data_IF_309909637690
#
_entry.id   IF_309909637690
#
_cell.length_a   1.000
_cell.length_b   1.000
_cell.length_c   1.000
_cell.angle_alpha   90.00
_cell.angle_beta   90.00
_cell.angle_gamma   90.00
#
_symmetry.space_group_name_H-M   'P 1'
#
loop_
_entity.id
_entity.type
_entity.pdbx_description
1 polymer ?
#
# COMPACT_ATOMS: atom_id res chain seq x y z
N UNK A 1 -61.57 -12.51 -5.39
CA UNK A 1 -60.16 -12.06 -6.33
C UNK A 1 -58.93 -12.09 -5.55
N UNK A 2 -58.29 -13.15 -5.94
CA UNK A 2 -57.03 -12.83 -5.68
C UNK A 2 -55.93 -13.08 -7.11
N UNK A 3 -55.33 -11.65 -6.84
CA UNK A 3 -54.50 -11.20 -7.68
C UNK A 3 -53.51 -11.62 -7.85
N UNK A 4 -53.10 -12.39 -8.93
CA UNK A 4 -52.30 -13.15 -9.31
C UNK A 4 -51.19 -11.90 -9.26
N UNK A 5 -50.30 -11.58 -8.86
CA UNK A 5 -48.89 -11.10 -8.75
C UNK A 5 -47.89 -11.87 -9.22
N UNK A 6 -48.00 -12.32 -10.73
CA UNK A 6 -47.06 -12.55 -11.38
C UNK A 6 -46.21 -11.36 -12.13
N UNK A 7 -45.15 -10.85 -11.98
CA UNK A 7 -44.47 -10.03 -12.18
C UNK A 7 -43.90 -9.99 -13.58
N UNK A 8 -44.23 -8.69 -14.68
CA UNK A 8 -44.39 -9.07 -16.06
C UNK A 8 -42.78 -9.14 -16.43
N UNK A 9 -42.29 -9.31 -17.93
CA UNK A 9 -41.18 -9.95 -18.48
C UNK A 9 -40.72 -8.34 -18.63
N UNK A 10 -41.20 -7.12 -18.42
CA UNK A 10 -40.60 -5.77 -18.36
C UNK A 10 -39.96 -5.25 -17.14
N UNK A 11 -40.97 -5.62 -15.70
CA UNK A 11 -40.06 -5.18 -14.60
C UNK A 11 -38.91 -6.26 -14.52
N UNK A 12 -38.60 -7.53 -14.40
CA UNK A 12 -37.41 -8.39 -14.65
C UNK A 12 -36.56 -7.64 -15.54
N UNK A 13 -36.99 -6.72 -17.06
CA UNK A 13 -35.75 -6.29 -17.74
C UNK A 13 -35.45 -5.18 -16.75
N UNK A 14 -36.32 -4.11 -16.17
CA UNK A 14 -35.92 -2.81 -15.59
C UNK A 14 -35.30 -3.28 -14.14
N UNK A 15 -35.54 -4.36 -13.81
CA UNK A 15 -34.67 -4.53 -12.45
C UNK A 15 -33.17 -4.97 -12.53
N UNK A 16 -32.99 -6.06 -14.05
CA UNK A 16 -31.58 -6.35 -14.15
C UNK A 16 -31.31 -5.02 -14.59
N UNK A 17 -31.90 -4.18 -15.56
CA UNK A 17 -30.83 -3.14 -16.16
C UNK A 17 -30.49 -2.47 -14.91
N UNK A 18 -31.07 -1.77 -13.73
CA UNK A 18 -30.90 -0.92 -12.86
C UNK A 18 -30.18 -1.77 -11.99
N UNK A 19 -29.83 -3.08 -12.02
CA UNK A 19 -29.00 -3.88 -10.94
C UNK A 19 -27.46 -3.41 -11.56
N UNK A 20 -27.60 -3.66 -13.15
CA UNK A 20 -26.15 -3.61 -13.64
C UNK A 20 -25.71 -2.31 -13.66
N UNK A 21 -25.90 -0.64 -13.67
CA UNK A 21 -26.38 0.19 -13.24
C UNK A 21 -25.02 0.58 -12.17
N UNK A 22 -25.98 0.19 -11.38
CA UNK A 22 -25.64 0.34 -9.34
C UNK A 22 -24.46 -0.92 -9.71
N UNK A 23 -24.09 -1.50 -9.64
CA UNK A 23 -22.50 -2.48 -9.91
C UNK A 23 -21.87 -2.23 -10.97
N UNK A 24 -22.18 -1.09 -11.66
CA UNK A 24 -21.25 -0.20 -12.50
C UNK A 24 -20.59 0.58 -12.07
N UNK A 25 -21.45 1.43 -11.39
CA UNK A 25 -21.46 2.35 -10.65
C UNK A 25 -20.64 2.53 -9.46
N UNK A 26 -20.99 1.36 -8.34
CA UNK A 26 -20.25 1.33 -7.41
C UNK A 26 -18.90 0.59 -7.82
N UNK A 27 -18.79 -0.17 -8.98
CA UNK A 27 -17.52 -1.16 -9.79
C UNK A 27 -16.60 -0.26 -9.75
N UNK A 28 -16.88 1.54 -10.62
CA UNK A 28 -16.60 2.30 -11.12
C UNK A 28 -15.86 3.12 -9.76
N UNK A 29 -16.83 3.54 -8.63
CA UNK A 29 -16.57 4.11 -7.76
C UNK A 29 -15.44 3.89 -6.44
N UNK A 30 -15.62 2.59 -6.69
CA UNK A 30 -14.84 1.83 -5.94
C UNK A 30 -13.31 1.55 -6.71
N UNK A 31 -13.80 1.54 -7.35
CA UNK A 31 -12.03 1.13 -8.65
C UNK A 31 -11.71 2.69 -7.92
N UNK A 32 -12.37 3.55 -8.41
CA UNK A 32 -11.54 4.88 -8.66
C UNK A 32 -11.49 5.40 -7.10
N UNK A 33 -11.75 5.05 -6.17
CA UNK A 33 -11.21 5.09 -4.20
C UNK A 33 -9.71 4.75 -4.27
N UNK A 34 -9.37 3.57 -5.32
CA UNK A 34 -7.67 2.57 -5.02
C UNK A 34 -7.36 2.61 -5.88
N UNK A 35 -7.53 3.60 -7.27
CA UNK A 35 -6.79 4.16 -7.92
C UNK A 35 -5.91 5.51 -7.40
N UNK A 36 -4.59 5.32 -7.50
CA UNK A 36 -3.62 5.39 -7.14
C UNK A 36 -3.18 6.66 -8.03
N UNK A 37 -3.51 8.15 -7.72
CA UNK A 37 -3.22 8.66 -8.84
C UNK A 37 -1.51 9.03 -9.39
N UNK A 38 -1.66 8.99 -11.06
CA UNK A 38 -0.16 8.97 -11.32
C UNK A 38 0.12 7.71 -11.88
N UNK A 39 -0.40 6.46 -11.02
CA UNK A 39 0.24 5.48 -11.41
C UNK A 39 -0.55 4.13 -12.14
N UNK A 40 -0.72 4.55 -13.22
CA UNK A 40 -1.35 3.77 -14.40
C UNK A 40 -0.74 2.24 -14.48
N UNK A 41 -0.39 1.08 -13.77
CA UNK A 41 -0.22 0.27 -14.31
C UNK A 41 -1.67 -0.83 -14.41
N UNK A 42 -1.39 -1.56 -15.09
CA UNK A 42 -2.31 -2.90 -14.77
C UNK A 42 -2.87 -3.36 -13.88
N UNK A 43 -1.31 -3.64 -13.13
CA UNK A 43 -1.72 -4.28 -11.98
C UNK A 43 -2.07 -3.41 -10.84
N UNK A 44 -2.55 -2.23 -10.87
CA UNK A 44 -3.01 -1.57 -10.08
C UNK A 44 -4.75 -1.24 -10.42
N UNK A 45 -5.03 -1.16 -11.51
CA UNK A 45 -6.40 -1.76 -12.21
C UNK A 45 -6.78 -3.15 -11.56
N UNK A 46 -5.74 -4.36 -11.70
CA UNK A 46 -6.45 -5.47 -10.96
C UNK A 46 -6.66 -5.48 -9.86
N UNK A 47 -5.83 -4.72 -8.61
CA UNK A 47 -6.12 -4.86 -7.82
C UNK A 47 -7.22 -3.50 -7.14
N UNK A 48 -7.19 -2.72 -8.11
CA UNK A 48 -8.67 -1.81 -7.57
C UNK A 48 -9.93 -2.64 -7.99
N UNK A 49 -10.16 -3.59 -9.14
CA UNK A 49 -10.82 -4.43 -9.13
C UNK A 49 -11.02 -5.17 -8.49
N UNK A 50 -10.19 -5.92 -7.48
CA UNK A 50 -10.39 -6.87 -6.93
C UNK A 50 -11.13 -6.40 -5.36
N UNK A 51 -10.08 -5.01 -5.13
CA UNK A 51 -10.80 -4.45 -4.34
C UNK A 51 -12.35 -4.22 -4.14
N UNK A 52 -12.76 -3.79 -5.28
CA UNK A 52 -13.81 -3.36 -5.91
C UNK A 52 -14.92 -4.76 -5.35
N UNK A 53 -14.77 -5.94 -5.20
CA UNK A 53 -15.43 -6.69 -4.84
C UNK A 53 -16.05 -6.70 -3.41
N UNK A 54 -15.17 -5.95 -2.41
CA UNK A 54 -15.70 -5.96 -1.47
C UNK A 54 -17.01 -5.17 -0.85
N UNK A 55 -17.52 -4.41 -2.01
CA UNK A 55 -18.57 -3.61 -2.41
C UNK A 55 -19.91 -3.73 -3.29
N UNK A 56 -19.08 -4.55 -4.25
CA UNK A 56 -20.00 -5.25 -5.86
C UNK A 56 -20.93 -6.37 -5.50
N UNK A 57 -19.83 -7.28 -4.50
CA UNK A 57 -19.95 -8.87 -4.77
C UNK A 57 -21.66 -9.01 -3.23
N UNK A 58 -21.59 -8.09 -2.22
CA UNK A 58 -22.81 -8.11 -1.56
C UNK A 58 -23.97 -7.58 -1.81
N UNK A 59 -23.89 -6.46 -2.93
CA UNK A 59 -24.71 -6.41 -3.83
C UNK A 59 -25.48 -7.52 -4.97
N UNK A 60 -24.51 -7.82 -5.58
CA UNK A 60 -24.52 -9.22 -6.01
C UNK A 60 -25.40 -10.37 -5.61
N UNK A 61 -25.07 -10.76 -3.79
CA UNK A 61 -25.80 -11.75 -3.20
C UNK A 61 -27.09 -11.40 -2.92
N UNK A 62 -27.24 -9.84 -2.43
CA UNK A 62 -28.29 -9.29 -2.38
C UNK A 62 -29.53 -9.67 -3.58
N UNK A 63 -28.90 -8.95 -4.71
CA UNK A 63 -29.52 -9.16 -5.73
C UNK A 63 -30.12 -10.87 -6.48
N UNK A 64 -29.13 -11.48 -6.06
CA UNK A 64 -29.70 -12.80 -6.77
C UNK A 64 -30.58 -13.32 -5.54
N UNK A 65 -30.12 -13.18 -4.13
CA UNK A 65 -31.47 -13.37 -3.32
C UNK A 65 -32.22 -12.91 -3.31
N UNK A 66 -32.89 -11.99 -3.54
CA UNK A 66 -34.20 -11.33 -4.31
C UNK A 66 -34.48 -11.86 -5.51
N UNK A 67 -34.01 -12.02 -6.07
CA UNK A 67 -34.45 -12.66 -7.26
C UNK A 67 -34.54 -14.26 -7.10
N UNK A 68 -33.61 -15.06 -6.22
CA UNK A 68 -33.81 -16.30 -5.76
C UNK A 68 -35.83 -16.29 -4.84
N UNK A 69 -36.08 -15.29 -4.19
CA UNK A 69 -36.84 -15.57 -3.02
C UNK A 69 -38.46 -15.17 -4.21
N UNK A 70 -38.46 -14.40 -4.94
CA UNK A 70 -39.47 -14.50 -6.10
C UNK A 70 -39.70 -15.25 -7.17
N UNK A 71 -38.67 -16.08 -7.37
CA UNK A 71 -38.75 -17.04 -8.13
C UNK A 71 -39.40 -18.50 -7.59
N UNK A 72 -38.42 -18.87 -6.52
CA UNK A 72 -39.35 -19.92 -5.45
C UNK A 72 -41.17 -20.01 -5.25
N UNK A 73 -41.16 -18.68 -4.91
CA UNK A 73 -42.40 -18.50 -4.89
C UNK A 73 -43.49 -18.50 -6.16
N UNK A 74 -42.77 -18.81 -7.55
CA UNK A 74 -43.65 -18.94 -8.57
C UNK A 74 -43.23 -20.39 -9.06
N UNK A 75 -42.60 -20.70 -8.83
CA UNK A 75 -42.05 -22.52 -8.79
C UNK A 75 -42.70 -23.34 -7.64
N UNK A 76 -43.50 -22.60 -6.38
CA UNK A 76 -44.35 -23.54 -5.63
C UNK A 76 -44.97 -25.21 -5.64
N UNK A 77 -45.00 -26.13 -5.77
CA UNK A 77 -45.66 -27.17 -6.33
C UNK A 77 -45.11 -27.91 -7.71
N UNK A 78 -44.67 -27.00 -8.40
CA UNK A 78 -43.84 -27.41 -9.57
C UNK A 78 -42.68 -28.50 -9.91
N UNK A 79 -42.57 -29.25 -10.71
CA UNK A 79 -41.58 -30.49 -10.90
C UNK A 79 -40.65 -29.31 -11.76
N UNK A 80 -39.53 -29.78 -11.88
CA UNK A 80 -38.57 -28.54 -12.28
C UNK A 80 -37.32 -29.35 -13.14
N UNK A 81 -36.71 -30.03 -13.98
CA UNK A 81 -35.80 -30.64 -14.57
C UNK A 81 -34.70 -29.66 -14.27
N UNK A 82 -33.11 -30.12 -14.11
CA UNK A 82 -32.20 -29.54 -13.75
C UNK A 82 -31.49 -28.36 -14.76
N UNK A 83 -31.69 -28.38 -16.28
CA UNK A 83 -31.19 -27.46 -16.46
C UNK A 83 -32.32 -25.87 -16.42
N UNK A 84 -33.93 -26.22 -16.21
CA UNK A 84 -34.61 -25.05 -16.11
C UNK A 84 -34.26 -24.53 -14.69
N UNK A 85 -33.37 -25.58 -13.73
CA UNK A 85 -33.56 -25.02 -12.38
C UNK A 85 -32.22 -24.01 -12.72
N UNK A 86 -31.37 -24.05 -13.55
CA UNK A 86 -29.72 -23.92 -13.23
C UNK A 86 -30.10 -22.46 -13.77
N UNK A 87 -30.81 -22.35 -15.19
CA UNK A 87 -31.48 -21.12 -16.01
C UNK A 87 -31.30 -20.02 -15.66
N UNK A 88 -31.75 -19.65 -14.41
CA UNK A 88 -32.13 -18.64 -13.52
C UNK A 88 -30.95 -18.01 -12.73
N UNK A 89 -30.48 -18.59 -12.22
CA UNK A 89 -28.77 -18.84 -11.19
C UNK A 89 -27.97 -18.18 -12.31
N UNK A 90 -27.83 -19.32 -13.56
CA UNK A 90 -26.60 -18.56 -14.72
C UNK A 90 -27.12 -17.33 -15.34
N UNK A 91 -28.20 -17.07 -15.34
CA UNK A 91 -28.40 -15.83 -16.15
C UNK A 91 -28.06 -14.74 -15.48
N UNK A 92 -28.09 -14.69 -13.78
CA UNK A 92 -27.76 -13.52 -12.87
C UNK A 92 -26.14 -13.31 -12.77
N UNK A 93 -25.74 -14.69 -13.05
CA UNK A 93 -23.89 -14.72 -13.10
C UNK A 93 -23.64 -13.90 -14.71
N UNK A 94 -24.06 -14.42 -15.59
CA UNK A 94 -23.89 -13.76 -16.78
C UNK A 94 -23.86 -12.30 -16.77
N UNK A 95 -24.99 -11.47 -16.11
CA UNK A 95 -25.44 -10.51 -16.19
C UNK A 95 -24.60 -9.61 -15.07
N UNK A 96 -24.08 -10.27 -14.15
CA UNK A 96 -23.17 -9.65 -13.09
C UNK A 96 -21.71 -9.24 -13.66
N UNK A 97 -21.33 -10.99 -14.24
CA UNK A 97 -20.31 -10.93 -15.01
C UNK A 97 -19.85 -9.76 -16.40
N UNK A 98 -20.73 -9.62 -16.85
CA UNK A 98 -21.52 -8.81 -17.66
C UNK A 98 -20.98 -7.11 -17.35
N UNK A 99 -21.70 -6.70 -16.39
CA UNK A 99 -21.41 -6.00 -15.57
C UNK A 99 -20.02 -5.15 -15.10
N UNK A 100 -19.48 -6.34 -14.69
CA UNK A 100 -17.66 -6.17 -14.04
C UNK A 100 -17.04 -6.54 -15.49
N UNK A 101 -17.17 -6.81 -16.53
CA UNK A 101 -16.66 -6.83 -17.64
C UNK A 101 -16.27 -5.49 -18.26
N UNK A 102 -17.34 -4.70 -18.45
CA UNK A 102 -18.02 -3.33 -18.38
C UNK A 102 -17.41 -2.56 -17.54
N UNK A 103 -17.13 -2.79 -16.50
CA UNK A 103 -16.15 -2.16 -15.46
C UNK A 103 -14.50 -2.33 -16.17
N UNK A 104 -14.11 -3.39 -16.15
CA UNK A 104 -13.07 -3.09 -16.48
C UNK A 104 -12.45 -2.98 -17.94
N UNK A 105 -13.50 -3.05 -18.74
CA UNK A 105 -13.46 -2.40 -20.34
C UNK A 105 -12.88 -0.84 -20.55
N UNK A 106 -13.92 0.42 -19.16
CA UNK A 106 -14.17 1.63 -19.07
C UNK A 106 -12.87 1.45 -18.37
N UNK A 107 -11.78 0.86 -17.55
CA UNK A 107 -10.84 1.24 -16.91
C UNK A 107 -9.94 0.90 -17.72
N UNK A 108 -9.41 -0.13 -18.75
CA UNK A 108 -8.87 -0.53 -19.47
C UNK A 108 -8.78 0.68 -21.05
N UNK A 109 -9.91 0.99 -21.18
CA UNK A 109 -10.05 2.76 -22.21
C UNK A 109 -8.89 3.59 -21.45
N UNK A 110 -9.46 3.77 -20.30
CA UNK A 110 -8.62 4.96 -19.95
C UNK A 110 -7.56 4.50 -19.34
N UNK A 111 -6.92 3.32 -19.49
CA UNK A 111 -5.22 3.06 -19.23
C UNK A 111 -4.45 3.14 -20.84
N UNK A 112 -5.16 2.65 -21.58
CA UNK A 112 -4.92 2.53 -23.22
C UNK A 112 -4.34 3.84 -23.79
N UNK A 113 -5.29 5.03 -23.21
CA UNK A 113 -5.38 6.45 -24.02
C UNK A 113 -4.07 6.92 -23.00
N UNK A 114 -3.83 6.33 -21.87
CA UNK A 114 -2.91 7.17 -21.02
C UNK A 114 -1.20 6.94 -21.17
N UNK A 115 -0.95 5.68 -22.22
CA UNK A 115 -0.02 5.58 -22.57
C UNK A 115 0.88 4.62 -21.65
N UNK A 116 0.44 3.55 -20.79
CA UNK A 116 1.24 3.12 -19.78
C UNK A 116 1.47 1.45 -19.75
N UNK A 117 2.31 0.67 -19.80
CA UNK A 117 2.88 -0.56 -19.88
C UNK A 117 2.59 -1.07 -18.67
N UNK A 118 2.32 -2.61 -19.52
CA UNK A 118 2.50 -4.05 -18.32
C UNK A 118 1.49 -4.83 -18.86
N UNK A 119 1.82 -6.32 -18.86
CA UNK A 119 1.01 -7.13 -19.05
C UNK A 119 -0.32 -7.60 -18.47
N UNK A 120 -0.87 -8.27 -19.03
CA UNK A 120 -2.24 -8.15 -18.56
C UNK A 120 -2.11 -9.68 -18.01
N UNK A 121 -2.42 -9.45 -16.60
CA UNK A 121 -2.61 -10.67 -15.31
C UNK A 121 -4.03 -11.02 -15.94
N UNK A 122 -4.50 -11.64 -16.79
CA UNK A 122 -5.67 -12.79 -17.00
C UNK A 122 -6.03 -13.21 -15.81
N UNK A 123 -5.26 -14.05 -15.03
CA UNK A 123 -5.39 -14.58 -13.36
C UNK A 123 -6.14 -13.79 -12.66
N UNK A 124 -5.74 -12.79 -12.33
CA UNK A 124 -6.90 -12.05 -11.58
C UNK A 124 -7.95 -11.04 -11.87
N UNK A 125 -7.53 -11.19 -13.30
CA UNK A 125 -9.15 -10.82 -13.49
C UNK A 125 -10.05 -11.88 -13.49
N UNK A 126 -9.53 -13.03 -13.88
CA UNK A 126 -10.34 -14.62 -13.75
C UNK A 126 -10.47 -14.64 -11.44
N UNK A 127 -9.67 -14.31 -10.94
CA UNK A 127 -10.56 -14.35 -9.53
C UNK A 127 -11.43 -13.61 -9.46
N UNK A 128 -11.46 -12.31 -9.57
CA UNK A 128 -12.54 -11.15 -9.38
C UNK A 128 -13.77 -11.51 -10.28
N UNK A 129 -13.53 -12.46 -11.14
CA UNK A 129 -15.04 -12.93 -12.04
C UNK A 129 -15.37 -14.40 -10.90
N UNK A 130 -14.60 -14.89 -10.65
CA UNK A 130 -14.96 -16.31 -9.60
C UNK A 130 -15.34 -15.69 -8.14
N UNK A 131 -15.20 -15.21 -7.79
CA UNK A 131 -15.26 -14.17 -6.23
C UNK A 131 -17.38 -13.98 -6.73
N UNK A 132 -16.93 -13.06 -8.24
CA UNK A 132 -18.39 -12.50 -8.04
C UNK A 132 -19.33 -13.80 -8.48
N UNK A 133 -19.19 -14.27 -9.03
CA UNK A 133 -19.99 -15.27 -9.30
C UNK A 133 -20.53 -16.22 -8.07
N UNK A 134 -19.35 -16.71 -6.93
CA UNK A 134 -19.78 -17.27 -5.79
C UNK A 134 -20.52 -16.39 -5.00
N UNK A 135 -20.03 -15.07 -5.12
CA UNK A 135 -21.28 -14.19 -4.11
C UNK A 135 -22.81 -14.19 -4.58
N UNK A 136 -22.59 -14.09 -5.93
CA UNK A 136 -24.16 -14.39 -6.80
C UNK A 136 -24.65 -15.94 -6.29
N UNK A 137 -24.04 -16.76 -6.37
CA UNK A 137 -24.56 -18.17 -6.06
C UNK A 137 -24.85 -18.16 -4.51
N UNK A 138 -23.94 -17.61 -3.70
CA UNK A 138 -24.58 -17.85 -2.43
C UNK A 138 -25.82 -16.98 -1.50
N UNK A 139 -25.92 -15.96 -2.65
CA UNK A 139 -27.10 -14.90 -2.44
C UNK A 139 -28.43 -16.16 -3.41
N UNK A 140 -28.48 -16.73 -4.72
CA UNK A 140 -29.10 -17.53 -4.43
C UNK A 140 -29.94 -18.70 -4.04
N UNK A 141 -28.46 -19.11 -3.30
CA UNK A 141 -28.93 -20.48 -2.18
C UNK A 141 -29.68 -19.84 -0.99
N UNK A 142 -29.18 -19.04 -0.75
CA UNK A 142 -29.87 -18.06 0.88
C UNK A 142 -31.19 -17.58 0.57
N UNK A 143 -31.57 -17.08 -0.57
CA UNK A 143 -32.99 -16.68 -0.96
C UNK A 143 -33.70 -17.76 -1.27
N UNK A 144 -32.79 -18.59 -1.95
CA UNK A 144 -33.91 -20.03 -2.34
C UNK A 144 -34.53 -20.84 -1.11
N UNK A 145 -33.22 -20.87 0.36
CA UNK A 145 -33.48 -21.42 1.38
C UNK A 145 -34.41 -20.77 2.44
N UNK A 146 -33.93 -19.55 2.62
CA UNK A 146 -34.40 -18.57 3.97
C UNK A 146 -35.30 -17.78 2.81
N UNK A 147 -36.61 -18.06 2.76
CA UNK A 147 -37.72 -17.16 2.07
C UNK A 147 -38.04 -15.88 2.51
N UNK A 148 -37.46 -15.34 3.25
CA UNK A 148 -38.39 -14.21 3.65
C UNK A 148 -37.76 -12.93 3.39
N UNK A 149 -38.73 -11.54 3.85
CA UNK A 149 -38.29 -10.48 3.22
C UNK A 149 -37.00 -9.78 3.16
N UNK A 150 -36.56 -10.19 4.91
CA UNK A 150 -35.23 -9.53 4.85
C UNK A 150 -34.08 -10.29 4.70
N UNK A 151 -34.47 -11.87 4.11
CA UNK A 151 -32.94 -12.26 3.36
C UNK A 151 -32.15 -11.61 2.24
N UNK A 152 -32.58 -10.74 1.24
CA UNK A 152 -32.06 -10.13 0.59
C UNK A 152 -30.57 -9.13 1.32
N UNK A 153 -31.33 -7.89 1.91
CA UNK A 153 -30.24 -7.14 2.95
C UNK A 153 -29.54 -8.17 4.00
N UNK A 154 -29.85 -9.43 4.05
CA UNK A 154 -29.03 -10.10 5.12
C UNK A 154 -27.80 -10.97 4.37
N UNK A 155 -28.19 -11.48 3.47
CA UNK A 155 -27.24 -12.12 2.29
C UNK A 155 -25.75 -11.65 2.08
N UNK A 156 -26.38 -9.55 1.70
CA UNK A 156 -25.68 -8.64 1.48
C UNK A 156 -24.14 -8.59 3.00
N UNK A 157 -25.65 -8.15 3.77
CA UNK A 157 -24.74 -7.86 4.67
C UNK A 157 -23.79 -8.75 5.18
N UNK A 158 -24.32 -9.93 5.72
CA UNK A 158 -23.39 -11.68 5.71
C UNK A 158 -23.02 -11.81 4.91
N UNK A 159 -22.35 -11.24 3.33
CA UNK A 159 -21.61 -11.87 2.75
C UNK A 159 -20.16 -10.65 3.29
N UNK A 160 -21.05 -9.53 2.89
CA UNK A 160 -19.75 -8.79 3.61
C UNK A 160 -19.13 -9.26 4.77
N UNK A 161 -19.57 -8.84 5.95
CA UNK A 161 -19.18 -9.44 7.06
C UNK A 161 -18.35 -10.75 7.14
N UNK A 162 -18.76 -11.48 6.70
CA UNK A 162 -17.86 -12.60 6.51
C UNK A 162 -16.67 -12.77 5.70
N UNK A 163 -16.91 -11.94 4.47
CA UNK A 163 -15.62 -11.78 3.92
C UNK A 163 -14.56 -11.10 3.94
N UNK A 164 -15.49 -9.81 4.77
CA UNK A 164 -14.35 -8.64 5.59
C UNK A 164 -13.49 -9.22 6.80
N UNK A 165 -14.24 -10.27 7.47
CA UNK A 165 -13.68 -11.62 8.62
C UNK A 165 -12.40 -11.91 8.02
N UNK A 166 -12.96 -13.06 7.07
CA UNK A 166 -11.96 -13.49 6.23
C UNK A 166 -10.65 -13.02 6.00
N UNK A 167 -10.55 -12.03 5.35
CA UNK A 167 -9.86 -10.99 4.60
C UNK A 167 -8.58 -10.27 6.01
N UNK A 168 -9.23 -10.09 7.12
CA UNK A 168 -8.77 -9.49 7.95
C UNK A 168 -8.07 -10.67 8.95
N UNK A 169 -8.43 -11.39 8.57
CA UNK A 169 -7.60 -12.79 9.59
C UNK A 169 -6.23 -13.24 9.43
N UNK A 170 -5.29 -12.60 9.97
CA UNK A 170 -3.91 -13.03 9.61
C UNK A 170 -3.15 -14.36 9.59
N UNK A 171 -4.11 -15.61 8.83
CA UNK A 171 -3.87 -16.81 8.66
C UNK A 171 -4.74 -16.76 7.83
N UNK A 172 -4.21 -18.65 7.59
CA UNK A 172 -4.98 -19.69 6.46
C UNK A 172 -5.93 -18.86 5.66
N UNK A 173 -7.02 -18.35 6.49
CA UNK A 173 -8.12 -17.85 5.90
C UNK A 173 -8.35 -16.63 4.73
N UNK A 174 -7.23 -15.58 5.12
CA UNK A 174 -6.77 -14.84 4.13
C UNK A 174 -6.96 -15.12 2.87
N UNK A 175 -5.90 -16.17 2.38
CA UNK A 175 -5.85 -16.74 1.46
C UNK A 175 -7.33 -17.14 0.45
N UNK A 176 -8.30 -17.89 1.10
CA UNK A 176 -9.41 -18.45 0.71
C UNK A 176 -10.42 -16.65 0.55
N UNK A 177 -10.51 -16.04 0.93
CA UNK A 177 -11.10 -14.81 0.35
C UNK A 177 -10.84 -14.57 -0.89
N UNK A 178 -12.28 -14.20 -1.19
CA UNK A 178 -12.50 -14.01 -2.75
C UNK A 178 -12.16 -12.12 -2.70
N UNK A 179 -10.47 -12.10 -2.73
CA UNK A 179 -9.99 -10.41 -2.51
C UNK A 179 -8.69 -10.50 -1.60
N UNK A 180 -7.94 -9.38 -1.59
CA UNK A 180 -7.08 -9.10 -0.46
C UNK A 180 -7.11 -9.10 0.33
N UNK A 181 -6.58 -9.77 1.67
CA UNK A 181 -6.61 -9.01 3.08
C UNK A 181 -6.61 -7.53 3.39
N UNK A 182 -5.43 -7.35 2.79
CA UNK A 182 -4.91 -5.75 3.43
C UNK A 182 -5.42 -4.86 1.91
N UNK A 183 -5.51 -3.48 2.09
CA UNK A 183 -5.44 -2.23 0.66
C UNK A 183 -4.17 -2.92 0.29
N UNK A 184 -4.26 -3.23 -1.45
CA UNK A 184 -3.33 -3.42 -1.63
C UNK A 184 -1.98 -2.78 -1.28
N UNK A 185 -0.99 -3.30 -1.37
CA UNK A 185 0.59 -2.43 -0.94
C UNK A 185 1.51 -2.75 -2.20
N UNK A 186 1.83 -1.75 -3.08
CA UNK A 186 2.41 -1.30 -3.90
C UNK A 186 3.79 -2.18 -3.61
N UNK A 187 3.79 -2.86 -2.80
CA UNK A 187 5.00 -3.86 -2.35
C UNK A 187 5.23 -4.88 -2.63
N UNK A 188 3.94 -5.43 -2.53
CA UNK A 188 3.81 -6.64 -2.53
C UNK A 188 3.17 -7.12 -4.50
N UNK A 189 4.38 -8.14 -4.93
CA UNK A 189 3.91 -8.48 -6.47
C UNK A 189 2.42 -9.52 -6.61
N UNK A 190 1.95 -9.39 -7.67
CA UNK A 190 0.73 -10.84 -7.82
C UNK A 190 1.25 -12.00 -8.98
N UNK A 191 1.19 -12.74 -7.84
CA UNK A 191 1.66 -14.29 -8.47
C UNK A 191 0.56 -14.89 -9.41
N UNK A 192 0.74 -14.98 -10.35
CA UNK A 192 -0.69 -15.64 -11.87
C UNK A 192 -0.92 -16.79 -11.51
N UNK A 193 0.07 -17.94 -10.87
CA UNK A 193 0.41 -19.56 -10.21
C UNK A 193 -1.15 -19.54 -9.19
N UNK A 194 -0.99 -18.61 -8.26
CA UNK A 194 -1.77 -18.68 -7.11
C UNK A 194 -3.13 -17.86 -7.14
N UNK A 195 -2.98 -16.80 -8.17
CA UNK A 195 -4.53 -15.98 -8.60
C UNK A 195 -4.92 -17.40 -9.29
N UNK A 196 -4.44 -17.98 -10.30
CA UNK A 196 -4.76 -19.65 -10.82
C UNK A 196 -5.69 -20.62 -9.86
N UNK A 197 -4.74 -20.68 -9.04
CA UNK A 197 -5.47 -21.36 -7.85
C UNK A 197 -6.32 -21.05 -7.03
N UNK A 198 -6.64 -19.60 -6.61
CA UNK A 198 -7.48 -19.03 -6.15
C UNK A 198 -9.01 -18.93 -7.03
N UNK A 199 -8.72 -18.90 -8.26
CA UNK A 199 -9.58 -19.18 -9.61
C UNK A 199 -10.37 -20.41 -9.42
N UNK A 200 -9.65 -21.67 -9.57
CA UNK A 200 -9.94 -22.73 -9.56
C UNK A 200 -10.50 -23.18 -8.23
N UNK A 201 -10.25 -22.72 -6.95
CA UNK A 201 -10.67 -22.60 -5.74
C UNK A 201 -12.65 -22.35 -5.82
N UNK A 202 -12.45 -20.79 -6.14
CA UNK A 202 -13.70 -20.19 -6.22
C UNK A 202 -14.79 -20.46 -7.50
N UNK A 203 -13.94 -21.07 -8.07
CA UNK A 203 -14.88 -21.96 -9.06
C UNK A 203 -15.65 -22.81 -8.95
N UNK A 204 -14.61 -23.69 -8.26
CA UNK A 204 -15.05 -25.06 -7.70
C UNK A 204 -16.20 -25.16 -6.85
N UNK A 205 -15.75 -24.38 -5.90
CA UNK A 205 -16.65 -23.65 -4.84
C UNK A 205 -18.14 -23.50 -5.02
N UNK A 206 -18.08 -22.15 -6.38
CA UNK A 206 -19.06 -21.60 -6.75
C UNK A 206 -19.91 -23.00 -7.37
N UNK A 207 -19.05 -23.99 -8.20
CA UNK A 207 -20.24 -24.76 -9.06
C UNK A 207 -20.58 -26.09 -7.96
N UNK A 208 -19.91 -26.27 -6.90
CA UNK A 208 -20.37 -27.41 -6.34
C UNK A 208 -21.58 -26.38 -5.11
N UNK A 209 -21.54 -25.70 -5.03
CA UNK A 209 -22.82 -25.19 -4.41
C UNK A 209 -23.77 -24.93 -5.04
N UNK A 210 -23.78 -24.75 -6.32
CA UNK A 210 -25.02 -24.22 -7.61
C UNK A 210 -25.45 -25.86 -7.99
N UNK A 211 -24.58 -26.57 -7.82
CA UNK A 211 -24.95 -28.21 -8.54
C UNK A 211 -25.76 -28.89 -7.43
N UNK A 212 -25.29 -28.70 -6.09
CA UNK A 212 -25.20 -28.82 -4.69
C UNK A 212 -27.05 -28.78 -4.75
N UNK A 213 -27.15 -27.58 -4.90
CA UNK A 213 -28.62 -26.55 -4.82
C UNK A 213 -29.46 -27.33 -5.78
N UNK A 214 -29.06 -27.45 -6.62
CA UNK A 214 -29.84 -28.41 -7.91
C UNK A 214 -30.18 -29.23 -7.87
N UNK A 215 -29.20 -30.46 -7.22
CA UNK A 215 -29.52 -31.68 -7.06
C UNK A 215 -30.23 -31.73 -5.56
N UNK A 216 -30.56 -30.85 -4.89
CA UNK A 216 -31.26 -30.91 -3.63
C UNK A 216 -33.15 -30.59 -4.12
N UNK A 217 -33.24 -29.37 -5.40
CA UNK A 217 -34.24 -29.20 -5.78
C UNK A 217 -34.81 -30.24 -6.72
N UNK A 218 -33.95 -30.93 -7.47
CA UNK A 218 -34.21 -31.63 -8.36
C UNK A 218 -34.64 -33.43 -8.07
N UNK A 219 -33.43 -33.37 -6.95
CA UNK A 219 -33.35 -35.15 -6.56
C UNK A 219 -32.91 -36.12 -7.32
N UNK A 220 -31.83 -34.95 -8.38
CA UNK A 220 -31.50 -36.09 -9.55
C UNK A 220 -29.58 -36.55 -8.90
N UNK A 221 -29.56 -37.60 -9.05
CA UNK A 221 -27.95 -38.28 -8.91
C UNK A 221 -27.19 -37.72 -9.34
N UNK A 222 -27.16 -37.78 -10.90
CA UNK A 222 -26.01 -37.31 -11.62
C UNK A 222 -25.55 -36.34 -11.40
N UNK A 223 -26.26 -34.98 -10.85
CA UNK A 223 -26.00 -33.72 -10.27
C UNK A 223 -25.28 -33.86 -8.89
N UNK A 224 -25.60 -34.47 -8.28
CA UNK A 224 -24.68 -34.55 -6.96
C UNK A 224 -23.26 -34.87 -6.84
N UNK A 225 -23.48 -36.00 -8.11
CA UNK A 225 -22.24 -36.36 -8.82
C UNK A 225 -21.35 -35.72 -9.27
N UNK A 226 -21.90 -34.77 -10.04
CA UNK A 226 -20.93 -33.77 -10.54
C UNK A 226 -20.81 -32.54 -9.36
N UNK A 227 -21.82 -32.13 -8.54
CA UNK A 227 -21.41 -31.35 -6.70
C UNK A 227 -20.12 -32.06 -6.55
N UNK A 228 -20.04 -33.20 -6.14
CA UNK A 228 -18.88 -33.84 -5.67
C UNK A 228 -17.68 -33.68 -6.52
N UNK A 229 -17.80 -33.95 -7.55
CA UNK A 229 -16.68 -33.74 -8.43
C UNK A 229 -16.10 -32.31 -8.21
N UNK A 230 -16.78 -31.10 -8.25
CA UNK A 230 -16.38 -29.51 -8.04
C UNK A 230 -15.97 -29.69 -6.62
N UNK A 231 -16.71 -30.44 -5.98
CA UNK A 231 -16.00 -30.21 -4.03
C UNK A 231 -14.48 -31.06 -4.57
N UNK A 232 -14.06 -32.19 -5.25
CA UNK A 232 -13.08 -32.57 -5.14
C UNK A 232 -11.79 -31.10 -6.13
N UNK A 233 -12.30 -30.58 -6.88
CA UNK A 233 -11.65 -29.64 -7.59
C UNK A 233 -11.36 -27.97 -6.89
N UNK A 234 -12.36 -28.07 -5.78
CA UNK A 234 -12.06 -27.10 -5.26
C UNK A 234 -11.29 -27.46 -3.96
N UNK A 235 -10.85 -28.81 -3.53
CA UNK A 235 -10.27 -29.07 -2.33
C UNK A 235 -9.01 -29.26 -3.36
N UNK A 236 -8.65 -29.65 -4.63
CA UNK A 236 -7.40 -29.37 -5.09
C UNK A 236 -6.90 -28.14 -4.99
N UNK A 237 -7.51 -27.12 -5.39
CA UNK A 237 -7.19 -25.72 -5.41
C UNK A 237 -6.67 -25.04 -3.96
N UNK A 238 -7.75 -25.71 -2.86
CA UNK A 238 -7.60 -25.20 -1.39
C UNK A 238 -5.82 -25.85 -1.27
N UNK A 239 -5.50 -26.58 -1.85
CA UNK A 239 -4.00 -27.74 -1.20
C UNK A 239 -3.23 -27.42 -2.04
N UNK A 240 -3.26 -26.63 -3.23
CA UNK A 240 -2.34 -25.97 -3.50
C UNK A 240 -2.12 -24.58 -3.18
N UNK A 241 -2.80 -23.87 -2.38
CA UNK A 241 -3.30 -22.52 -2.19
C UNK A 241 -2.03 -22.42 -0.55
N UNK A 242 -2.78 -23.59 -0.10
CA UNK A 242 -2.33 -23.63 1.44
C UNK A 242 -0.64 -23.98 1.10
N UNK A 243 -0.24 -24.77 0.53
CA UNK A 243 0.93 -24.97 -0.09
C UNK A 243 2.05 -24.50 -0.38
N UNK A 244 1.26 -23.26 -0.71
CA UNK A 244 2.20 -21.98 -0.80
C UNK A 244 2.94 -21.12 0.14
N UNK A 245 3.72 -20.77 0.16
CA UNK A 245 4.42 -20.57 1.31
C UNK A 245 3.96 -18.78 1.35
N UNK A 246 4.14 -18.02 0.65
CA UNK A 246 3.28 -17.03 0.57
C UNK A 246 2.04 -16.63 -0.22
N UNK A 247 0.74 -15.76 0.69
CA UNK A 247 -0.15 -15.45 -0.09
C UNK A 247 -0.74 -15.21 -1.61
N UNK A 248 -1.33 -15.25 -2.47
CA UNK A 248 -1.23 -14.88 -3.75
C UNK A 248 -0.84 -13.07 -4.12
N UNK A 249 -0.93 -12.16 -3.12
CA UNK A 249 -0.77 -10.86 -3.44
C UNK A 249 0.64 -10.57 -2.33
N UNK A 250 1.24 -11.47 -2.37
CA UNK A 250 2.70 -11.20 -1.34
C UNK A 250 4.04 -11.75 -2.23
N UNK A 251 4.25 -11.42 -3.65
CA UNK A 251 5.41 -11.46 -4.46
C UNK A 251 6.57 -11.03 -4.01
N UNK A 252 7.50 -10.83 -3.69
CA UNK A 252 8.74 -10.21 -4.02
C UNK A 252 8.60 -9.65 -5.50
N UNK A 253 8.92 -7.71 -5.51
CA UNK A 253 9.11 -7.46 -6.76
C UNK A 253 10.02 -6.45 -7.34
N UNK A 254 10.81 -7.16 -8.60
CA UNK A 254 12.01 -7.01 -8.84
C UNK A 254 11.82 -5.72 -9.12
N UNK A 255 12.32 -4.76 -8.95
CA UNK A 255 12.18 -2.84 -8.53
C UNK A 255 12.76 -2.82 -10.02
N UNK A 256 12.57 -1.54 -10.68
CA UNK A 256 12.90 -0.94 -11.69
C UNK A 256 14.03 -0.04 -11.35
N UNK A 257 14.79 -0.19 -11.66
CA UNK A 257 16.13 0.94 -11.53
C UNK A 257 16.28 1.99 -12.77
N UNK A 258 16.73 3.22 -12.36
CA UNK A 258 17.92 3.99 -12.96
C UNK A 258 19.29 4.38 -12.89
N UNK A 259 20.85 3.79 -13.38
CA UNK A 259 21.66 3.82 -12.76
C UNK A 259 22.13 5.21 -12.75
N UNK A 260 21.95 6.08 -13.64
CA UNK A 260 22.50 7.22 -13.74
C UNK A 260 21.63 8.53 -13.48
N UNK A 261 21.97 9.54 -12.50
CA UNK A 261 23.61 9.66 -12.15
C UNK A 261 23.89 9.26 -10.33
N UNK A 262 22.65 8.66 -10.16
CA UNK A 262 22.50 7.62 -9.01
C UNK A 262 21.31 6.88 -9.27
N UNK A 263 21.54 5.65 -8.85
CA UNK A 263 20.70 4.44 -8.33
C UNK A 263 19.18 4.91 -8.07
N UNK A 264 18.48 4.91 -8.86
CA UNK A 264 17.42 5.29 -8.08
C UNK A 264 16.32 4.02 -8.38
N UNK A 265 15.63 3.08 -7.82
CA UNK A 265 14.99 2.10 -7.75
C UNK A 265 13.29 2.20 -7.22
N UNK A 266 12.67 2.09 -8.07
CA UNK A 266 11.18 2.15 -7.66
C UNK A 266 10.33 0.86 -8.02
N UNK A 267 9.48 0.71 -7.52
CA UNK A 267 8.25 -0.02 -8.22
C UNK A 267 8.40 0.25 -9.57
N UNK A 268 7.47 -1.24 -10.85
CA UNK A 268 7.85 -0.43 -12.02
C UNK A 268 6.65 0.06 -12.05
N UNK A 269 5.44 0.08 -11.36
CA UNK A 269 4.21 1.11 -11.55
C UNK A 269 4.85 2.26 -11.07
N UNK A 270 5.82 3.06 -10.55
CA UNK A 270 5.75 4.14 -10.69
C UNK A 270 7.53 4.56 -11.23
N UNK A 271 7.69 3.77 -12.27
CA UNK A 271 9.16 3.90 -13.18
C UNK A 271 8.62 5.35 -13.50
N UNK A 272 7.53 5.93 -14.60
CA UNK A 272 7.67 7.25 -14.75
C UNK A 272 7.86 8.30 -14.31
N UNK A 273 8.12 8.15 -12.22
CA UNK A 273 8.51 9.33 -11.59
C UNK A 273 10.10 8.64 -11.41
N UNK A 274 11.20 7.58 -12.05
CA UNK A 274 12.31 7.70 -12.21
C UNK A 274 13.43 9.46 -12.25
N UNK A 275 12.36 9.80 -13.25
CA UNK A 275 13.70 10.95 -13.62
C UNK A 275 13.27 12.11 -12.57
N UNK A 276 11.97 12.24 -12.23
CA UNK A 276 11.78 13.25 -11.66
C UNK A 276 12.38 13.22 -9.60
N UNK A 277 12.29 11.72 -10.01
CA UNK A 277 13.19 11.50 -8.12
C UNK A 277 14.63 11.27 -8.79
N UNK A 278 15.28 11.02 -9.13
CA UNK A 278 16.41 10.91 -9.99
C UNK A 278 17.37 12.19 -9.56
N UNK A 279 16.40 13.26 -10.33
CA UNK A 279 16.80 14.68 -10.35
C UNK A 279 16.78 14.98 -9.02
N UNK A 280 15.60 15.02 -8.02
CA UNK A 280 15.96 15.99 -6.56
C UNK A 280 17.12 14.98 -5.76
N UNK A 281 17.07 14.07 -5.51
CA UNK A 281 17.92 13.04 -5.16
C UNK A 281 19.47 13.65 -5.24
N UNK A 282 19.88 13.62 -6.90
CA UNK A 282 20.76 14.29 -7.37
C UNK A 282 21.59 15.57 -6.47
N UNK A 283 20.63 16.65 -6.64
CA UNK A 283 20.84 17.53 -5.38
C UNK A 283 21.61 17.14 -4.38
N UNK A 284 20.64 16.47 -3.32
CA UNK A 284 20.58 15.87 -2.09
C UNK A 284 22.40 15.13 -2.13
N UNK A 285 22.53 14.40 -2.86
CA UNK A 285 23.66 13.37 -3.08
C UNK A 285 24.69 14.05 -2.83
N UNK A 286 24.99 15.22 -3.90
CA UNK A 286 26.00 16.41 -4.19
C UNK A 286 26.08 17.43 -2.60
N UNK A 287 25.29 17.33 -1.74
CA UNK A 287 25.52 17.86 -0.63
C UNK A 287 26.21 17.11 0.06
N UNK A 288 25.73 15.94 0.17
CA UNK A 288 26.06 15.04 1.17
C UNK A 288 27.18 14.49 0.88
N UNK A 289 27.87 14.28 -0.23
CA UNK A 289 29.10 14.09 -0.63
C UNK A 289 30.04 13.93 -0.20
N UNK A 290 30.91 12.85 0.21
CA UNK A 290 31.81 12.81 1.48
C UNK A 290 31.39 13.08 2.77
N UNK A 291 30.37 13.37 3.57
CA UNK A 291 29.94 12.54 4.80
C UNK A 291 29.47 11.56 5.40
N UNK A 292 28.98 11.59 6.30
CA UNK A 292 28.78 9.95 6.79
C UNK A 292 27.30 9.79 5.96
N UNK A 293 26.44 10.66 5.98
CA UNK A 293 25.39 9.92 5.09
C UNK A 293 25.39 9.96 3.68
N UNK A 294 26.69 9.98 2.64
CA UNK A 294 26.36 9.71 1.91
C UNK A 294 25.54 9.05 0.87
N UNK A 295 25.00 9.20 0.04
CA UNK A 295 24.17 7.69 -0.82
C UNK A 295 24.49 8.13 -2.19
N UNK A 296 24.64 6.19 -2.59
CA UNK A 296 24.88 6.26 -4.34
C UNK A 296 23.65 5.70 -4.64
N UNK A 297 22.72 5.30 -3.56
CA UNK A 297 21.23 4.00 -3.96
C UNK A 297 20.27 4.94 -3.35
N UNK A 298 18.93 5.32 -4.26
CA UNK A 298 17.92 5.10 -3.56
C UNK A 298 16.68 4.45 -3.67
N UNK A 299 16.04 4.04 -2.67
CA UNK A 299 15.13 2.96 -2.67
C UNK A 299 13.82 2.97 -2.28
N UNK A 300 13.28 2.68 -2.92
CA UNK A 300 11.34 2.80 -2.16
C UNK A 300 11.35 1.70 -1.31
N UNK A 301 10.67 2.08 -0.01
CA UNK A 301 10.39 1.53 0.99
C UNK A 301 8.89 1.57 1.41
N UNK A 302 8.46 0.59 2.00
CA UNK A 302 6.91 -0.38 2.04
C UNK A 302 6.94 1.54 3.19
N UNK A 303 5.42 2.07 3.25
CA UNK A 303 4.98 3.10 4.03
C UNK A 303 5.16 2.42 5.90
N UNK A 304 4.97 1.48 6.08
CA UNK A 304 5.34 1.08 7.28
C UNK A 304 6.77 0.75 7.87
N UNK A 305 7.77 0.86 7.01
CA UNK A 305 8.84 1.16 7.48
C UNK A 305 9.66 2.15 7.80
N UNK A 306 10.14 2.30 9.35
CA UNK A 306 11.14 3.42 9.68
C UNK A 306 11.87 3.68 8.17
N UNK A 307 11.69 4.92 8.16
CA UNK A 307 12.77 5.22 6.99
C UNK A 307 14.07 5.44 8.02
N UNK A 308 15.05 4.54 7.87
CA UNK A 308 16.66 4.54 8.75
C UNK A 308 17.42 4.64 7.48
N UNK A 309 18.22 5.40 7.19
CA UNK A 309 19.80 5.89 6.47
C UNK A 309 20.17 4.88 6.84
N UNK A 310 20.49 3.73 5.56
CA UNK A 310 22.05 3.36 5.54
C UNK A 310 22.84 3.84 4.62
N UNK A 311 24.08 3.17 5.30
CA UNK A 311 25.41 3.79 4.80
C UNK A 311 25.24 3.65 3.17
N UNK A 312 25.38 4.49 2.53
CA UNK A 312 25.53 4.14 1.06
C UNK A 312 23.66 4.31 -0.12
N UNK A 313 23.04 4.00 0.72
CA UNK A 313 21.29 3.74 0.60
C UNK A 313 20.62 4.92 1.26
N UNK A 314 19.96 5.61 0.73
CA UNK A 314 18.49 6.17 0.88
C UNK A 314 17.16 5.60 0.56
N UNK A 315 16.94 5.16 2.02
CA UNK A 315 15.36 4.43 1.71
C UNK A 315 14.11 5.92 1.93
N UNK A 316 13.47 6.03 0.88
CA UNK A 316 12.47 6.56 0.71
C UNK A 316 10.91 6.34 0.54
N UNK A 317 9.91 6.74 1.09
CA UNK A 317 8.48 6.78 0.59
C UNK A 317 7.92 7.26 -0.53
N UNK A 318 6.93 6.96 -1.37
CA UNK A 318 6.44 7.30 -2.44
C UNK A 318 4.97 6.62 -3.11
N UNK A 319 4.22 7.46 -2.30
CA UNK A 319 2.60 7.28 -2.58
C UNK A 319 1.95 6.94 -3.63
N UNK A 320 2.35 8.13 -4.01
CA UNK A 320 1.62 8.33 -5.47
C UNK A 320 2.65 8.94 -6.25
N UNK A 321 2.51 9.76 -7.65
CA UNK A 321 3.10 10.65 -8.58
C UNK A 321 2.03 11.84 -8.87
N UNK A 322 2.02 12.25 -7.47
CA UNK A 322 1.00 13.51 -7.70
C UNK A 322 2.21 14.66 -7.93
N UNK A 323 1.97 15.96 -8.21
CA UNK A 323 2.58 17.03 -8.31
C UNK A 323 3.41 17.39 -7.01
N UNK A 324 4.83 17.33 -7.32
CA UNK A 324 5.54 17.55 -6.11
C UNK A 324 5.98 16.38 -5.31
N UNK A 325 5.81 14.97 -5.53
CA UNK A 325 6.05 13.99 -4.70
C UNK A 325 7.27 13.49 -4.93
N UNK A 326 8.36 14.31 -5.55
CA UNK A 326 9.67 14.26 -5.50
C UNK A 326 10.28 14.96 -4.61
N UNK A 327 9.63 15.64 -4.72
CA UNK A 327 9.98 17.26 -3.39
C UNK A 327 9.60 16.40 -1.58
N UNK A 328 8.60 16.20 -2.05
CA UNK A 328 8.03 15.62 -0.54
C UNK A 328 8.79 14.17 -0.20
N UNK A 329 8.79 13.62 -1.09
CA UNK A 329 10.11 12.35 -0.75
C UNK A 329 11.35 12.59 -0.65
N UNK A 330 11.87 13.66 -1.11
CA UNK A 330 13.30 13.99 -0.59
C UNK A 330 13.37 14.73 0.62
N UNK A 331 12.11 15.87 1.40
CA UNK A 331 12.17 16.38 2.25
C UNK A 331 11.97 15.29 3.37
N UNK A 332 11.10 14.40 3.46
CA UNK A 332 11.09 13.05 4.37
C UNK A 332 12.31 12.24 4.54
N UNK A 333 13.52 12.29 3.37
CA UNK A 333 14.69 11.56 3.49
C UNK A 333 15.29 12.23 4.33
N UNK A 334 15.67 13.57 4.14
CA UNK A 334 16.13 14.99 4.70
C UNK A 334 15.74 14.95 6.04
N UNK A 335 14.86 14.72 6.45
CA UNK A 335 13.88 14.96 7.80
C UNK A 335 14.49 13.76 8.63
N UNK A 336 14.50 12.27 8.07
CA UNK A 336 14.88 11.07 8.53
C UNK A 336 17.08 11.32 8.64
N UNK A 337 17.45 11.79 8.26
CA UNK A 337 18.32 12.33 8.60
C UNK A 337 18.92 12.56 9.79
N UNK A 338 18.47 13.07 10.82
CA UNK A 338 18.69 13.63 12.02
C UNK A 338 17.11 13.92 13.15
N UNK A 339 17.38 13.11 13.98
CA UNK A 339 16.78 13.55 15.40
C UNK A 339 15.75 14.85 15.56
N UNK A 340 14.34 15.03 15.57
CA UNK A 340 13.69 16.27 16.23
C UNK A 340 14.16 16.72 16.72
N UNK A 341 14.60 18.39 17.60
CA UNK A 341 15.04 18.60 19.18
C UNK A 341 13.86 19.72 19.49
N UNK A 342 13.04 18.83 19.83
CA UNK A 342 11.77 19.65 20.04
C UNK A 342 11.59 21.16 21.41
N UNK A 343 11.90 22.05 21.75
CA UNK A 343 12.01 22.81 22.80
C UNK A 343 13.34 23.21 22.98
N UNK A 344 14.43 23.01 22.24
CA UNK A 344 15.64 23.29 22.81
C UNK A 344 16.37 24.16 21.73
N UNK A 345 17.10 24.81 21.86
CA UNK A 345 18.34 25.99 21.58
C UNK A 345 18.38 25.01 19.47
N UNK A 346 19.26 23.98 19.94
CA UNK A 346 19.45 23.16 19.11
C UNK A 346 18.65 22.99 17.80
N UNK A 347 17.40 23.35 17.87
CA UNK A 347 16.61 22.96 16.91
C UNK A 347 16.59 23.83 15.88
N UNK A 348 16.95 24.96 16.32
CA UNK A 348 17.19 26.17 15.11
C UNK A 348 18.54 26.06 14.79
N UNK A 349 19.44 25.81 15.29
CA UNK A 349 21.05 25.12 14.54
C UNK A 349 20.36 23.95 13.47
N UNK A 350 19.77 23.22 14.02
CA UNK A 350 19.10 22.15 12.85
C UNK A 350 18.57 22.69 11.58
N UNK A 351 17.56 23.20 12.27
CA UNK A 351 17.10 23.89 10.94
C UNK A 351 17.93 24.60 9.63
N UNK A 352 18.49 25.30 10.35
CA UNK A 352 19.90 25.97 9.30
C UNK A 352 20.56 24.74 8.14
N UNK A 353 20.71 23.38 8.89
CA UNK A 353 21.48 22.76 8.16
C UNK A 353 20.61 21.84 7.11
N UNK A 354 18.77 22.00 8.08
CA UNK A 354 18.01 20.92 7.13
C UNK A 354 17.44 22.19 5.77
N UNK A 355 17.65 23.14 5.91
CA UNK A 355 17.54 24.13 4.54
C UNK A 355 18.37 24.25 3.98
N UNK A 356 19.29 24.29 4.44
CA UNK A 356 20.81 24.11 3.32
C UNK A 356 20.04 22.60 2.73
N UNK A 357 20.04 21.44 2.76
CA UNK A 357 20.20 20.11 2.61
C UNK A 357 18.94 19.99 1.17
N UNK A 358 17.97 20.48 2.26
CA UNK A 358 16.90 20.84 0.95
C UNK A 358 16.96 21.95 -0.14
N UNK A 359 17.66 22.84 0.43
CA UNK A 359 18.08 24.01 -0.66
C UNK A 359 17.41 25.04 -0.63
N UNK A 360 16.46 25.60 0.77
CA UNK A 360 15.94 26.19 1.11
C UNK A 360 16.75 27.68 1.32
N UNK A 361 16.11 28.78 1.92
CA UNK A 361 16.38 30.05 2.43
C UNK A 361 16.64 29.48 3.92
N UNK A 362 18.23 29.90 4.47
CA UNK A 362 18.27 29.63 5.73
C UNK A 362 17.55 30.17 6.58
N UNK A 363 16.83 29.95 7.50
CA UNK A 363 16.01 30.15 8.42
C UNK A 363 17.36 30.89 9.64
N UNK A 364 16.88 32.00 9.88
CA UNK A 364 17.21 32.88 10.93
C UNK A 364 16.64 32.62 12.54
N UNK A 365 15.82 31.42 12.13
CA UNK A 365 15.39 31.04 13.83
C UNK A 365 15.25 32.30 14.30
N UNK A 366 14.35 31.38 15.53
CA UNK A 366 13.53 32.30 16.96
C UNK A 366 14.72 32.82 17.74
N UNK A 367 15.83 32.85 17.94
CA UNK A 367 16.80 33.55 18.47
C UNK A 367 17.74 33.94 17.96
N UNK A 368 18.51 35.10 18.63
CA UNK A 368 19.85 36.15 18.24
C UNK A 368 20.47 35.36 17.30
N UNK A 369 21.15 34.50 18.01
CA UNK A 369 22.60 33.40 18.01
C UNK A 369 21.88 32.70 17.03
N UNK A 370 20.89 32.35 16.75
CA UNK A 370 20.86 31.05 15.25
C UNK A 370 20.34 32.53 13.85
N UNK A 371 20.53 33.71 13.73
CA UNK A 371 20.39 34.73 12.92
C UNK A 371 21.94 34.91 12.60
N UNK A 372 22.49 34.72 13.39
CA UNK A 372 24.11 35.06 13.12
C UNK A 372 24.73 33.36 12.40
N UNK A 373 24.02 32.75 13.10
CA UNK A 373 24.90 31.37 12.84
C UNK A 373 24.29 30.87 11.12
N UNK A 374 22.95 31.14 11.03
CA UNK A 374 22.55 31.59 9.71
C UNK A 374 23.05 32.15 8.68
N UNK A 375 23.36 33.43 9.37
CA UNK A 375 24.06 34.58 8.56
C UNK A 375 26.23 33.79 8.26
N UNK A 376 26.39 33.40 9.50
CA UNK A 376 27.87 32.44 9.23
C UNK A 376 27.82 31.44 8.14
N UNK A 377 26.94 30.64 8.18
CA UNK A 377 26.58 29.59 7.56
C UNK A 377 26.71 29.82 6.39
N UNK A 378 25.59 30.86 5.77
CA UNK A 378 25.38 31.52 4.44
C UNK A 378 27.09 32.05 3.75
N UNK A 379 27.88 32.27 4.37
CA UNK A 379 29.26 32.90 3.92
C UNK A 379 30.21 32.09 4.02
N UNK A 380 30.09 30.77 4.12
CA UNK A 380 30.23 28.99 3.58
C UNK A 380 30.33 29.33 2.09
N UNK A 381 31.56 28.42 1.40
CA UNK A 381 31.39 27.95 0.37
C UNK A 381 30.57 26.40 0.02
N UNK A 382 30.12 26.21 -0.76
CA UNK A 382 29.33 24.37 -1.16
C UNK A 382 30.29 23.72 -0.08
N UNK A 383 32.21 23.51 -1.01
CA UNK A 383 32.83 22.73 -0.12
C UNK A 383 33.23 22.94 1.09
N UNK A 384 33.20 23.92 1.71
CA UNK A 384 33.05 24.46 3.35
C UNK A 384 32.17 23.77 4.40
N UNK A 385 30.83 23.97 3.78
CA UNK A 385 29.45 23.50 4.61
C UNK A 385 29.64 21.99 4.57
N UNK A 386 29.95 21.28 3.03
CA UNK A 386 29.96 19.65 3.33
C UNK A 386 31.02 19.11 4.26
N UNK A 387 32.00 20.25 4.28
CA UNK A 387 33.55 19.75 5.30
C UNK A 387 33.02 19.72 6.69
N UNK A 388 32.00 20.86 6.61
CA UNK A 388 31.52 21.29 8.15
C UNK A 388 30.80 20.16 8.73
N UNK A 389 29.57 19.71 7.97
CA UNK A 389 29.00 18.58 8.13
C UNK A 389 29.50 17.33 8.35
N UNK A 390 30.47 16.51 7.62
CA UNK A 390 31.05 15.57 7.96
C UNK A 390 31.97 15.74 9.15
N UNK A 391 31.99 16.81 9.83
CA UNK A 391 32.99 16.91 10.80
C UNK A 391 31.67 16.91 12.41
N UNK A 392 30.77 17.55 11.99
CA UNK A 392 29.83 17.43 12.96
C UNK A 392 28.39 17.03 12.70
N UNK A 393 28.60 15.94 11.83
CA UNK A 393 27.36 15.03 11.47
C UNK A 393 27.10 14.78 12.68
N UNK A 394 27.10 13.89 14.12
CA UNK A 394 27.01 13.24 14.99
C UNK A 394 26.54 14.10 15.87
N UNK A 395 26.96 15.34 16.37
CA UNK A 395 25.86 16.28 17.08
C UNK A 395 24.91 16.81 16.07
N UNK A 396 24.69 17.29 15.09
CA UNK A 396 23.38 17.36 14.06
C UNK A 396 22.50 15.93 14.56
N UNK A 397 22.86 15.12 14.17
CA UNK A 397 22.27 13.69 14.21
C UNK A 397 21.30 13.78 15.78
N UNK A 398 22.22 14.14 16.96
CA UNK A 398 21.73 14.16 18.35
C UNK A 398 21.71 15.51 18.80
N UNK A 399 20.94 16.07 18.37
CA UNK A 399 20.86 17.38 18.93
C UNK A 399 21.62 18.02 19.43
N UNK A 400 23.47 18.05 19.41
CA UNK A 400 24.18 18.77 19.95
C UNK A 400 24.79 19.44 19.80
N UNK A 401 24.74 19.97 18.24
CA UNK A 401 24.40 21.27 17.96
C UNK A 401 24.13 22.81 18.67
N UNK A 402 25.41 23.41 18.68
CA UNK A 402 25.10 25.31 19.54
C UNK A 402 26.16 26.12 18.88
N UNK A 403 25.67 27.59 19.29
CA UNK A 403 26.58 28.64 19.18
C UNK A 403 28.64 28.29 18.65
N UNK A 404 29.28 27.42 18.90
CA UNK A 404 30.44 26.92 19.05
C UNK A 404 30.81 26.22 17.92
N UNK A 405 29.57 25.49 16.86
CA UNK A 405 29.85 24.77 16.24
C UNK A 405 29.57 26.27 14.67
N UNK A 406 29.21 27.55 14.69
CA UNK A 406 28.28 28.09 14.04
C UNK A 406 29.16 29.53 13.96
N UNK A 407 30.84 29.38 14.49
CA UNK A 407 31.32 30.32 14.80
C UNK A 407 31.49 31.45 16.05
N UNK A 408 30.98 30.83 17.11
CA UNK A 408 30.82 31.28 18.44
C UNK A 408 30.33 32.61 18.63
N UNK A 409 28.98 32.73 18.31
CA UNK A 409 28.45 33.63 18.36
C UNK A 409 28.40 34.74 19.49
N UNK A 410 27.35 36.00 19.62
CA UNK A 410 27.78 36.85 20.80
C UNK A 410 27.26 36.34 21.68
N UNK A 411 27.05 35.58 21.90
CA UNK A 411 26.51 34.78 23.40
C UNK A 411 27.92 34.49 24.36
N UNK A 412 28.46 33.76 23.84
CA UNK A 412 29.94 33.51 24.51
C UNK A 412 30.80 34.46 24.73
N UNK A 413 31.17 35.16 23.81
CA UNK A 413 31.66 36.62 23.74
C UNK A 413 31.25 37.75 25.45
N UNK A 414 30.00 37.90 25.37
CA UNK A 414 29.44 38.21 26.40
C UNK A 414 29.02 37.79 27.73
N UNK A 415 29.40 36.76 27.79
CA UNK A 415 29.37 35.97 29.27
C UNK A 415 31.00 35.85 29.51
N UNK A 416 31.33 35.24 28.97
CA UNK A 416 33.38 35.44 29.07
C UNK A 416 34.08 36.93 29.41
N UNK A 417 33.39 37.94 28.99
CA UNK A 417 33.83 39.13 29.19
C UNK A 417 32.94 39.91 30.70
N UNK A 418 31.27 39.28 31.07
CA UNK A 418 30.86 39.48 32.08
C UNK A 418 32.04 38.66 33.34
N UNK A 419 32.22 37.63 32.84
CA UNK A 419 32.98 36.24 33.66
C UNK A 419 34.35 36.99 34.17
N UNK A 420 35.19 37.75 33.19
CA UNK A 420 36.40 38.20 33.46
C UNK A 420 35.99 39.75 34.23
N UNK A 421 34.81 40.13 34.27
CA UNK A 421 34.83 41.82 35.30
C UNK A 421 34.49 41.38 36.53
N UNK A 422 34.61 40.23 37.01
CA UNK A 422 33.66 39.49 38.16
C UNK A 422 34.89 38.86 39.38
N UNK A 423 36.56 39.13 38.10
CA UNK A 423 37.85 38.60 39.08
C UNK A 423 38.88 39.51 39.45
N UNK A 424 38.28 40.63 40.07
CA UNK A 424 38.75 41.61 40.82
C UNK A 424 38.29 42.26 42.24
N UNK A 425 38.44 40.96 43.35
CA UNK A 425 38.41 41.49 44.30
C UNK A 425 38.18 39.73 45.18
N UNK A 426 38.97 39.89 46.15
CA UNK A 426 39.79 39.06 47.21
C UNK A 426 40.74 37.80 47.14
N UNK A 427 41.10 38.02 47.97
CA UNK A 427 42.83 37.51 47.97
C UNK A 427 42.27 35.51 48.44
N UNK A 428 43.86 34.88 47.84
CA UNK A 428 44.21 33.61 48.52
C UNK A 428 44.41 32.49 47.40
N UNK A 429 45.72 32.64 47.12
CA UNK A 429 46.63 31.23 46.49
C UNK A 429 46.84 30.52 47.97
N UNK A 430 46.89 28.83 47.83
CA UNK A 430 48.25 28.52 47.03
C UNK A 430 47.29 27.73 45.95
N UNK A 431 48.12 27.09 44.76
CA UNK A 431 48.91 26.42 43.99
C UNK A 431 48.53 24.98 44.51
N UNK A 432 47.91 24.08 43.08
CA UNK A 432 47.81 23.08 42.96
C UNK A 432 48.37 22.76 41.55
N UNK A 433 50.34 22.24 42.07
CA UNK A 433 50.32 21.43 41.04
C UNK A 433 49.91 20.53 40.24
N UNK A 434 49.97 19.84 39.14
CA UNK A 434 49.83 18.68 38.79
C UNK A 434 50.45 18.19 37.76
N UNK A 435 51.28 17.14 37.73
CA UNK A 435 52.61 16.97 36.60
C UNK A 435 52.63 16.49 35.51
N UNK A 436 53.52 16.78 34.77
CA UNK A 436 54.12 16.40 33.24
C UNK A 436 54.65 14.79 32.76
N UNK A 437 53.63 14.30 31.83
CA UNK A 437 54.26 12.96 31.03
C UNK A 437 54.77 12.06 31.64
N UNK A 438 54.64 10.84 30.81
CA UNK A 438 55.08 10.77 29.36
C UNK A 438 54.23 9.53 28.41
N UNK A 439 55.24 10.10 27.18
CA UNK A 439 54.75 9.31 25.95
C UNK A 439 55.32 7.19 25.99
N UNK A 440 54.44 7.25 25.91
CA UNK A 440 54.73 5.41 25.27
C UNK A 440 54.50 5.43 23.67
N UNK A 441 55.86 5.09 23.17
CA UNK A 441 56.15 4.92 22.36
C UNK A 441 56.28 2.96 22.22
N UNK A 442 56.41 2.22 21.34
CA UNK A 442 56.61 0.64 21.54
C UNK A 442 55.73 -0.38 22.34
N UNK A 443 54.99 -0.96 21.87
CA UNK A 443 55.39 -2.71 21.31
C UNK A 443 54.15 -3.22 21.92
N UNK A 444 53.65 -3.80 20.89
CA UNK A 444 53.53 -5.73 19.92
C UNK A 444 52.87 -5.36 19.68
N UNK A 445 52.92 -6.46 18.36
CA UNK A 445 52.70 -7.23 17.68
C UNK A 445 52.20 -8.43 17.67
N UNK A 446 50.53 -8.86 17.79
CA UNK A 446 50.15 -10.31 17.95
C UNK A 446 49.04 -10.44 17.00
N UNK A 447 49.57 -11.03 15.76
CA UNK A 447 49.30 -12.11 14.57
C UNK A 447 47.86 -12.55 15.08
N UNK A 448 46.66 -12.57 14.55
CA UNK A 448 45.60 -14.02 14.84
C UNK A 448 44.94 -13.68 13.44
N UNK A 449 45.07 -14.90 12.72
CA UNK A 449 44.54 -15.43 11.71
C UNK A 449 44.65 -16.75 11.38
N UNK A 450 43.71 -17.73 10.89
CA UNK A 450 42.73 -17.84 10.74
C UNK A 450 41.75 -17.74 11.94
#
# INVERSE_FOLDING_TARGET
MREHAGVTREELKQSAAVTVAVLMALGLAAAWSVLIPGVDAWENIVAAVIGSLRLTGPVAAGFAAWVALRKRKSLRGRAIGAWRALKAPLAIVVVVLGSFAATVLVLAVKTVLTEQAGPISLPGLGVGMAGLALYSVIGWVAGWFAPFAITPPLAGLGCYLLFSRLADGGGWADRLAPGAGRPYDLFQGLSGAAFLDQTIWLLGITTALLLGWAALVTRQAVVLACALLAVLAAGTGVARLLAAPKPAAAQDIAYSCQEWPITVCLHPAMRAGLTELGTAFTKIASRLAGTPAAFTRVEQRPLEDELRPTPGLAPIHVRDLSAGFADEASYEYVESLAAKCPGTAADGYREIVMAWLRGEPLPGGPLPEHEYAAAWFSGLSEHQRREWLRMFFSDFQSCRLSSTHFGGGPGESGRRRAGAARVTATAGSPQQVYPVYPDAGDAAVTDWRP
#
